data_IF_753346137518
#
_entry.id   IF_753346137518
#
_cell.length_a   1.000
_cell.length_b   1.000
_cell.length_c   1.000
_cell.angle_alpha   90.00
_cell.angle_beta   90.00
_cell.angle_gamma   90.00
#
_symmetry.space_group_name_H-M   'P 1'
#
loop_
_entity.id
_entity.type
_entity.pdbx_description
1 polymer ?
#
# COMPACT_ATOMS: atom_id res chain seq x y z
N UNK A 1 -14.30 -5.52 -15.56
CA UNK A 1 -14.44 -5.56 -13.66
C UNK A 1 -13.43 -5.40 -13.41
N UNK A 2 -13.16 -4.86 -11.44
CA UNK A 2 -11.54 -4.89 -11.02
C UNK A 2 -12.19 -6.47 -10.01
N UNK A 3 -11.16 -7.51 -10.29
CA UNK A 3 -11.17 -8.35 -9.11
C UNK A 3 -11.21 -7.73 -8.07
N UNK A 4 -11.78 -8.07 -6.86
CA UNK A 4 -11.67 -7.86 -5.44
C UNK A 4 -10.51 -9.07 -5.19
N UNK A 5 -9.83 -8.85 -3.75
CA UNK A 5 -9.10 -9.25 -3.38
C UNK A 5 -10.36 -10.29 -2.51
N UNK A 6 -9.72 -11.92 -3.18
CA UNK A 6 -10.97 -12.76 -2.68
C UNK A 6 -10.79 -13.17 -1.56
N UNK A 7 -11.68 -13.33 -0.47
CA UNK A 7 -11.70 -13.69 0.90
C UNK A 7 -11.13 -15.69 1.24
N UNK A 8 -10.93 -15.85 -0.36
CA UNK A 8 -10.37 -17.46 -0.10
C UNK A 8 -9.62 -18.42 0.31
N UNK A 9 -9.18 -19.13 -0.22
CA UNK A 9 -7.81 -19.65 0.77
C UNK A 9 -6.17 -19.16 0.86
N UNK A 10 -6.72 -17.99 -0.36
CA UNK A 10 -5.44 -17.07 -0.55
C UNK A 10 -5.43 -15.92 0.31
N UNK A 11 -6.52 -15.10 1.24
CA UNK A 11 -6.26 -14.47 2.55
C UNK A 11 -6.28 -15.52 3.82
N UNK A 12 -5.73 -16.88 3.75
CA UNK A 12 -5.62 -17.98 4.51
C UNK A 12 -4.07 -18.39 4.55
N UNK A 13 -3.17 -17.69 3.62
CA UNK A 13 -2.19 -18.19 3.29
C UNK A 13 -1.39 -16.92 2.48
N UNK A 14 -1.49 -15.75 2.52
CA UNK A 14 -0.71 -14.94 2.18
C UNK A 14 0.56 -13.85 3.03
N UNK A 15 1.57 -14.66 2.22
CA UNK A 15 3.01 -13.84 3.15
C UNK A 15 3.49 -12.46 3.23
N UNK A 16 2.72 -12.33 2.11
CA UNK A 16 3.09 -10.75 1.58
C UNK A 16 1.98 -9.60 2.53
N UNK A 17 1.33 -9.70 3.27
CA UNK A 17 0.84 -9.05 4.52
C UNK A 17 2.13 -9.11 5.60
N UNK A 18 3.49 -9.38 5.48
CA UNK A 18 4.25 -9.66 6.20
C UNK A 18 5.58 -9.10 6.22
N UNK A 19 5.69 -8.17 5.09
CA UNK A 19 6.83 -7.83 4.91
C UNK A 19 6.67 -6.25 4.35
N UNK A 20 6.89 -5.13 6.04
CA UNK A 20 7.66 -3.91 5.19
C UNK A 20 8.35 -4.08 4.08
N UNK A 21 8.29 -2.95 3.07
CA UNK A 21 9.16 -2.46 2.47
C UNK A 21 10.51 -2.28 3.30
N UNK A 22 11.58 -3.27 3.44
CA UNK A 22 12.83 -2.61 3.59
C UNK A 22 13.15 -0.78 3.33
N UNK A 23 13.59 -0.18 4.30
CA UNK A 23 13.78 1.13 3.73
C UNK A 23 14.84 1.06 2.83
N UNK A 24 14.59 1.83 1.56
CA UNK A 24 15.23 1.41 0.26
C UNK A 24 16.82 2.09 0.75
N UNK A 25 17.48 1.41 -0.26
CA UNK A 25 19.16 2.00 -0.75
C UNK A 25 19.19 3.42 -0.71
N UNK A 26 20.43 3.97 -0.63
CA UNK A 26 21.01 5.23 -1.30
C UNK A 26 20.44 5.42 -2.85
N UNK A 27 19.52 6.37 -2.92
CA UNK A 27 19.14 6.79 -4.11
C UNK A 27 17.81 5.73 -5.02
N UNK A 28 17.72 5.02 -4.15
CA UNK A 28 16.64 3.40 -4.85
C UNK A 28 15.18 4.23 -4.21
N UNK A 29 13.69 3.71 -4.72
CA UNK A 29 12.63 4.16 -4.53
C UNK A 29 12.03 3.05 -5.28
N UNK A 30 11.36 2.55 -3.77
CA UNK A 30 10.56 1.63 -3.46
C UNK A 30 9.01 2.16 -4.24
N UNK A 31 8.83 0.78 -5.16
CA UNK A 31 7.34 0.98 -5.79
C UNK A 31 6.20 0.23 -5.50
N UNK A 32 4.85 0.76 -5.23
CA UNK A 32 4.34 0.22 -5.16
C UNK A 32 2.33 0.28 -5.71
N UNK A 33 2.08 -0.74 -6.51
CA UNK A 33 1.23 -0.60 -7.13
C UNK A 33 -0.24 -1.34 -7.24
N UNK A 34 -1.43 -0.75 -7.49
CA UNK A 34 -2.43 -1.04 -7.28
C UNK A 34 -3.34 -0.59 -8.54
N UNK A 35 -3.36 -1.37 -9.68
CA UNK A 35 -4.12 -1.07 -11.07
C UNK A 35 -5.01 -2.05 -11.31
N UNK A 36 -6.46 -1.17 -11.99
CA UNK A 36 -7.56 -2.04 -12.30
C UNK A 36 -7.28 -2.49 -13.46
N UNK A 37 -8.16 -3.86 -13.56
CA UNK A 37 -7.91 -4.85 -14.52
C UNK A 37 -6.26 -5.37 -14.86
N UNK A 38 -5.74 -5.75 -13.75
CA UNK A 38 -4.29 -6.13 -13.46
C UNK A 38 -4.64 -7.07 -12.39
N UNK A 39 -3.52 -7.58 -11.91
CA UNK A 39 -3.09 -8.22 -10.50
C UNK A 39 -2.94 -7.95 -9.42
N UNK A 40 -2.53 -6.67 -9.75
CA UNK A 40 -1.79 -5.71 -8.93
C UNK A 40 -2.48 -4.85 -7.74
N UNK A 41 -2.42 -5.54 -6.73
CA UNK A 41 -3.29 -4.66 -5.65
C UNK A 41 -2.03 -4.68 -4.16
N UNK A 42 -1.57 -3.57 -4.02
CA UNK A 42 -0.71 -3.32 -2.64
C UNK A 42 0.97 -4.24 -3.30
N UNK A 43 0.53 -4.37 -4.74
CA UNK A 43 2.09 -5.20 -4.94
C UNK A 43 2.81 -4.27 -5.27
N UNK A 44 4.25 -5.02 -4.34
CA UNK A 44 5.70 -4.12 -4.64
C UNK A 44 6.14 -4.46 -6.10
N UNK A 45 6.50 -3.57 -6.77
CA UNK A 45 6.84 -3.36 -8.16
C UNK A 45 8.64 -3.34 -8.11
N UNK A 46 9.26 -3.45 -9.55
CA UNK A 46 10.50 -3.68 -9.13
C UNK A 46 10.84 -2.18 -8.98
N UNK A 47 11.90 -1.97 -8.11
CA UNK A 47 12.86 -0.51 -7.20
C UNK A 47 13.01 0.05 -8.37
N UNK A 48 12.86 1.09 -8.52
CA UNK A 48 13.95 2.24 -9.43
C UNK A 48 14.93 2.87 -8.81
N UNK A 49 16.05 3.15 -9.65
CA UNK A 49 16.85 4.23 -9.32
C UNK A 49 17.08 5.57 -10.02
N UNK A 50 17.37 6.39 -8.83
CA UNK A 50 17.37 7.83 -9.14
C UNK A 50 19.21 8.25 -9.71
N UNK A 51 18.49 8.94 -11.01
CA UNK A 51 19.86 9.68 -12.26
C UNK A 51 19.54 10.74 -11.79
N UNK A 52 20.76 11.35 -11.63
CA UNK A 52 21.01 12.97 -12.08
C UNK A 52 20.36 13.36 -13.07
N UNK A 53 18.79 14.41 -12.31
CA UNK A 53 18.51 14.99 -12.76
C UNK A 53 18.56 15.95 -14.31
N UNK A 54 18.39 15.58 -15.61
CA UNK A 54 18.39 16.58 -16.65
C UNK A 54 17.50 17.56 -16.96
N UNK A 55 16.60 17.63 -15.81
CA UNK A 55 15.03 18.75 -15.91
C UNK A 55 14.23 18.17 -17.00
N UNK A 56 13.04 18.76 -17.00
CA UNK A 56 11.92 18.31 -17.81
C UNK A 56 12.14 18.29 -19.34
N UNK A 57 11.80 17.51 -20.08
CA UNK A 57 12.04 17.63 -21.47
C UNK A 57 10.74 17.21 -22.15
N UNK A 58 10.49 18.10 -23.32
CA UNK A 58 9.80 18.39 -24.04
C UNK A 58 8.95 17.01 -24.50
N UNK A 59 7.85 16.77 -24.50
CA UNK A 59 7.10 15.99 -24.68
C UNK A 59 6.96 14.27 -24.00
N UNK A 60 7.80 14.73 -22.32
CA UNK A 60 7.16 14.15 -21.10
C UNK A 60 6.72 14.70 -20.37
N UNK A 61 5.91 13.85 -19.58
CA UNK A 61 5.24 14.15 -18.37
C UNK A 61 6.37 14.23 -17.00
N UNK A 62 6.20 15.69 -16.15
CA UNK A 62 7.23 16.00 -15.56
C UNK A 62 6.26 16.02 -14.31
N UNK A 63 6.89 15.98 -13.04
CA UNK A 63 7.06 16.32 -11.73
C UNK A 63 7.89 17.14 -11.03
N UNK A 64 8.06 17.84 -10.30
CA UNK A 64 8.64 18.97 -9.74
C UNK A 64 8.27 18.87 -8.03
N UNK A 65 9.24 18.17 -7.16
CA UNK A 65 8.88 18.61 -6.03
C UNK A 65 9.79 19.44 -5.02
N UNK A 66 8.81 20.82 -4.88
CA UNK A 66 9.61 21.64 -4.03
C UNK A 66 9.66 21.94 -2.61
N UNK A 67 11.08 21.30 -1.59
CA UNK A 67 10.62 21.09 -0.33
C UNK A 67 11.24 22.10 0.46
N UNK A 68 10.73 23.45 -0.23
CA UNK A 68 10.80 24.76 0.42
C UNK A 68 9.71 24.91 0.96
N UNK A 69 8.59 24.64 -0.02
CA UNK A 69 7.50 24.81 0.09
C UNK A 69 6.44 23.67 1.12
N UNK A 70 6.00 23.96 2.59
CA UNK A 70 5.77 23.63 3.07
C UNK A 70 3.92 23.89 3.34
N UNK A 71 2.78 22.57 3.58
CA UNK A 71 1.71 22.76 3.91
C UNK A 71 0.97 21.96 5.41
N UNK A 72 -0.04 21.61 5.44
CA UNK A 72 -0.16 21.04 6.48
C UNK A 72 0.81 19.47 6.76
N UNK A 73 0.70 19.71 8.03
CA UNK A 73 0.95 18.15 8.19
C UNK A 73 -0.04 17.04 8.43
N UNK A 74 0.29 15.78 8.04
CA UNK A 74 -0.58 14.68 8.16
C UNK A 74 -0.91 14.16 9.67
N UNK A 75 -1.53 13.88 10.17
CA UNK A 75 -2.15 13.32 11.70
C UNK A 75 -1.84 11.72 11.04
N UNK A 76 -2.46 11.14 10.34
CA UNK A 76 -2.45 9.66 10.09
C UNK A 76 -3.63 9.57 9.49
N UNK A 77 -3.56 8.28 8.77
CA UNK A 77 -4.91 7.46 8.02
C UNK A 77 -5.20 6.63 8.55
N UNK A 78 -6.92 6.05 8.14
CA UNK A 78 -7.28 4.68 9.25
C UNK A 78 -9.32 4.50 8.52
N UNK A 79 -9.51 3.76 9.58
CA UNK A 79 -11.02 3.94 8.77
C UNK A 79 -11.91 3.73 10.64
N UNK A 80 -13.02 3.17 10.11
CA UNK A 80 -14.19 3.73 11.59
C UNK A 80 -14.41 2.31 11.55
N UNK A 81 -14.50 2.27 12.94
CA UNK A 81 -14.77 1.09 14.13
C UNK A 81 -16.22 1.43 14.22
N UNK A 82 -17.24 0.63 13.53
CA UNK A 82 -18.35 0.87 13.77
C UNK A 82 -19.11 -0.11 14.42
N UNK A 83 -20.13 -0.70 14.77
CA UNK A 83 -20.80 -1.54 15.18
C UNK A 83 -21.07 -3.09 14.29
N UNK A 84 -21.64 -2.44 13.40
CA UNK A 84 -21.58 -3.36 11.66
C UNK A 84 -20.18 -4.36 11.79
N UNK A 85 -19.07 -2.77 11.70
CA UNK A 85 -17.80 -3.76 11.12
C UNK A 85 -17.24 -4.71 12.59
N UNK A 86 -17.70 -4.54 13.70
CA UNK A 86 -17.66 -5.34 14.83
C UNK A 86 -18.34 -6.35 14.88
N UNK A 87 -19.90 -6.74 14.64
CA UNK A 87 -20.49 -7.69 14.50
C UNK A 87 -19.93 -8.54 13.14
N UNK A 88 -19.59 -8.29 11.88
CA UNK A 88 -18.75 -8.60 11.03
C UNK A 88 -17.69 -9.50 11.28
N UNK A 89 -16.58 -8.65 12.34
CA UNK A 89 -15.29 -9.51 12.62
C UNK A 89 -15.85 -10.69 13.93
N UNK A 90 -16.24 -9.84 14.74
CA UNK A 90 -16.75 -11.23 15.59
C UNK A 90 -17.46 -12.48 14.95
N UNK A 91 -18.11 -12.83 13.68
CA UNK A 91 -18.50 -13.70 12.89
C UNK A 91 -17.29 -14.57 12.46
N UNK A 92 -16.18 -13.66 12.37
CA UNK A 92 -14.77 -14.43 11.85
C UNK A 92 -14.33 -15.45 12.81
N UNK A 93 -13.72 -16.88 12.19
CA UNK A 93 -12.72 -17.70 13.01
C UNK A 93 -11.92 -16.91 13.42
N UNK A 94 -10.95 -17.49 14.93
CA UNK A 94 -9.93 -16.59 15.78
C UNK A 94 -8.85 -16.12 14.60
N UNK A 95 -8.61 -17.07 14.17
CA UNK A 95 -7.11 -16.56 12.86
C UNK A 95 -7.89 -15.70 11.56
N UNK A 96 -8.98 -15.81 11.22
CA UNK A 96 -9.15 -14.53 10.78
C UNK A 96 -9.67 -13.04 11.36
N UNK A 97 -9.70 -12.96 12.80
CA UNK A 97 -9.69 -12.34 13.39
C UNK A 97 -8.42 -11.30 13.50
N UNK A 98 -7.50 -12.26 13.78
CA UNK A 98 -5.81 -11.92 14.22
C UNK A 98 -5.24 -11.04 13.03
N UNK A 99 -6.04 -11.83 11.34
CA UNK A 99 -5.68 -11.56 10.33
C UNK A 99 -6.34 -10.91 9.67
N UNK A 100 -7.41 -9.84 9.53
CA UNK A 100 -7.81 -8.83 10.02
C UNK A 100 -7.20 -7.36 10.71
N UNK A 101 -6.98 -7.82 11.43
CA UNK A 101 -6.26 -6.55 12.86
C UNK A 101 -4.78 -6.41 12.03
N UNK A 102 -4.22 -7.32 12.01
CA UNK A 102 -2.28 -7.18 10.99
C UNK A 102 -2.66 -6.71 9.78
N UNK A 103 -3.65 -6.86 9.01
CA UNK A 103 -3.74 -6.41 7.96
C UNK A 103 -4.12 -4.70 7.68
N UNK A 104 -4.60 -4.53 8.74
CA UNK A 104 -4.96 -2.64 9.25
C UNK A 104 -3.69 -1.96 9.85
N UNK A 105 -3.41 -2.68 10.97
CA UNK A 105 -2.87 -1.85 11.43
C UNK A 105 -1.48 -2.48 12.42
N UNK A 106 -0.53 -3.91 11.38
CA UNK A 106 0.36 -3.77 11.89
C UNK A 106 1.44 -3.46 11.42
N UNK A 107 2.67 -3.15 12.11
CA UNK A 107 3.94 -2.34 12.02
C UNK A 107 4.53 -2.80 11.48
#
# INVERSE_FOLDING_TARGET
MGAACASGPQFENDPELCALPSLPGPYEVTVVQTAAGTGNRLTPVAPLLLEPGAGPKLGKASVVVDSSVRYQSFLGFGGSFTEASAEIWRKLSPAKQDRLIDAYFRE
#
